data_IF_723692780334
#
_entry.id   IF_723692780334
#
_cell.length_a   1.000
_cell.length_b   1.000
_cell.length_c   1.000
_cell.angle_alpha   90.00
_cell.angle_beta   90.00
_cell.angle_gamma   90.00
#
_symmetry.space_group_name_H-M   'P 1'
#
loop_
_entity.id
_entity.type
_entity.pdbx_description
1 polymer ?
#
# COMPACT_ATOMS: atom_id res chain seq x y z
N UNK A 1 -6.66 -14.50 24.48
CA UNK A 1 -7.85 -14.55 24.30
C UNK A 1 -7.67 -14.02 22.67
N UNK A 2 -8.90 -14.68 22.02
CA UNK A 2 -8.82 -14.19 20.67
C UNK A 2 -9.99 -12.98 20.46
N UNK A 3 -9.75 -11.77 19.90
CA UNK A 3 -10.31 -10.49 19.42
C UNK A 3 -11.14 -10.85 18.30
N UNK A 4 -12.69 -10.48 18.28
CA UNK A 4 -13.39 -10.84 17.45
C UNK A 4 -14.20 -9.68 17.74
N UNK A 5 -14.54 -9.09 16.33
CA UNK A 5 -15.10 -7.81 16.14
C UNK A 5 -16.74 -8.21 15.69
N UNK A 6 -17.91 -7.74 15.90
CA UNK A 6 -19.18 -7.99 15.36
C UNK A 6 -19.12 -6.93 13.96
N UNK A 7 -19.86 -7.58 13.29
CA UNK A 7 -19.69 -6.91 11.93
C UNK A 7 -20.11 -5.08 11.75
N UNK A 8 -20.55 -5.02 12.71
CA UNK A 8 -21.04 -3.34 12.96
C UNK A 8 -20.08 -2.62 13.53
N UNK A 9 -18.60 -3.35 13.91
CA UNK A 9 -17.96 -3.03 14.31
C UNK A 9 -16.42 -2.58 13.67
N UNK A 10 -16.69 -3.33 12.75
CA UNK A 10 -15.77 -2.99 11.61
C UNK A 10 -15.95 -1.71 10.90
N UNK A 11 -14.93 -0.93 11.21
CA UNK A 11 -14.83 0.22 10.69
C UNK A 11 -12.93 0.98 10.27
N UNK A 12 -12.48 1.69 9.46
CA UNK A 12 -11.27 1.90 9.28
C UNK A 12 -10.56 2.44 10.61
N UNK A 13 -11.69 3.38 11.68
CA UNK A 13 -10.90 3.49 13.24
C UNK A 13 -10.88 2.31 13.50
N UNK A 14 -11.74 1.44 13.44
CA UNK A 14 -11.07 0.32 14.46
C UNK A 14 -10.36 -0.85 13.57
N UNK A 15 -10.07 -0.62 12.76
CA UNK A 15 -8.68 -1.42 11.65
C UNK A 15 -7.38 -0.88 11.66
N UNK A 16 -7.53 0.60 11.78
CA UNK A 16 -6.02 1.34 12.17
C UNK A 16 -5.66 1.11 13.47
N UNK A 17 -7.00 1.12 14.48
CA UNK A 17 -6.21 0.98 16.27
C UNK A 17 -5.71 -0.37 15.90
N UNK A 18 -6.14 -1.68 15.46
CA UNK A 18 -5.29 -2.84 15.51
C UNK A 18 -4.08 -2.91 14.38
N UNK A 19 -4.25 -2.31 13.20
CA UNK A 19 -2.87 -2.20 13.31
C UNK A 19 -1.32 -1.68 13.42
N UNK A 20 -2.20 -0.57 14.25
CA UNK A 20 -1.19 -0.07 15.41
C UNK A 20 -1.19 -0.93 16.62
N UNK A 21 -1.98 -1.30 17.17
CA UNK A 21 -1.61 -2.35 18.10
C UNK A 21 -0.70 -3.32 17.72
N UNK A 22 -0.26 -3.67 16.81
CA UNK A 22 0.47 -5.06 15.78
C UNK A 22 2.16 -4.68 15.85
N UNK A 23 1.97 -3.33 16.19
CA UNK A 23 3.67 -2.65 16.08
C UNK A 23 3.56 -1.68 14.30
N UNK A 24 2.98 -2.10 13.48
CA UNK A 24 2.59 -1.24 12.55
C UNK A 24 2.21 0.16 12.87
N UNK A 25 2.70 1.18 11.62
CA UNK A 25 2.57 2.47 11.54
C UNK A 25 1.92 3.27 10.06
N UNK A 26 0.59 3.07 9.85
CA UNK A 26 0.37 3.73 8.46
C UNK A 26 0.73 4.93 8.45
N UNK A 27 1.07 5.62 7.03
CA UNK A 27 1.49 6.55 7.07
C UNK A 27 0.84 7.69 6.80
N UNK A 28 -0.93 7.07 6.15
CA UNK A 28 -1.64 7.84 6.04
C UNK A 28 -3.07 7.42 6.49
N UNK A 29 -3.46 8.33 6.78
CA UNK A 29 -5.16 7.78 7.17
C UNK A 29 -6.39 8.46 6.20
N UNK A 30 -7.34 8.16 5.74
CA UNK A 30 -8.66 9.02 5.04
C UNK A 30 -10.04 8.19 5.63
N UNK A 31 -10.96 8.88 5.33
CA UNK A 31 -11.87 8.10 6.24
C UNK A 31 -12.67 6.57 5.94
N UNK A 32 -12.26 6.00 4.57
CA UNK A 32 -12.71 4.92 3.77
C UNK A 32 -10.95 4.32 3.85
N UNK A 33 -9.84 4.81 4.01
CA UNK A 33 -9.00 3.80 3.89
C UNK A 33 -7.64 4.14 4.57
N UNK A 34 -6.82 3.36 4.76
CA UNK A 34 -5.18 3.11 5.37
C UNK A 34 -4.84 2.68 4.29
N UNK A 35 -3.41 3.94 4.19
CA UNK A 35 -2.17 3.98 3.72
C UNK A 35 -1.11 3.23 4.62
N UNK A 36 -0.41 2.45 3.63
CA UNK A 36 0.38 0.93 4.53
C UNK A 36 2.07 1.14 3.83
N UNK A 37 3.11 1.22 4.04
CA UNK A 37 4.59 0.36 3.49
C UNK A 37 5.19 -0.43 3.82
N UNK A 38 5.57 -1.48 2.93
CA UNK A 38 6.39 -2.56 3.27
C UNK A 38 7.62 -1.79 3.76
N UNK A 39 8.56 -3.04 4.45
CA UNK A 39 9.98 -2.65 4.90
C UNK A 39 10.62 -1.83 3.25
N UNK A 40 10.37 -2.68 2.05
CA UNK A 40 11.00 -2.30 1.26
C UNK A 40 10.60 -1.14 0.89
N UNK A 41 9.44 -0.05 1.17
CA UNK A 41 8.89 1.06 1.28
C UNK A 41 8.05 0.90 -0.46
N UNK A 42 7.28 -0.14 -0.43
CA UNK A 42 6.16 -0.38 -1.23
C UNK A 42 4.92 0.33 -1.00
N UNK A 43 4.14 0.69 -1.02
CA UNK A 43 2.95 1.85 -0.76
C UNK A 43 1.95 -0.08 -1.13
N UNK A 44 0.76 0.17 -0.30
CA UNK A 44 -0.83 -0.48 -0.49
C UNK A 44 -1.14 -0.12 0.74
N UNK A 45 -3.08 -0.17 0.30
CA UNK A 45 -3.85 0.29 0.75
C UNK A 45 -5.23 -0.74 1.43
N UNK A 46 -5.87 -0.44 2.90
CA UNK A 46 -6.47 -1.01 3.66
C UNK A 46 -7.89 -0.27 3.10
N UNK A 47 -8.88 -0.34 2.54
CA UNK A 47 -9.94 0.10 2.47
C UNK A 47 -11.09 -1.04 2.93
N UNK A 48 -12.24 -0.11 3.14
CA UNK A 48 -13.58 -1.10 3.15
C UNK A 48 -14.51 -1.02 2.09
N UNK A 49 -15.23 -2.09 1.58
CA UNK A 49 -16.21 -2.44 0.33
C UNK A 49 -17.42 -2.46 1.48
N UNK A 50 -17.91 -1.68 2.11
CA UNK A 50 -18.66 -1.70 3.27
C UNK A 50 -20.03 -2.36 3.02
N UNK A 51 -20.64 -2.32 1.38
CA UNK A 51 -21.86 -2.64 0.99
C UNK A 51 -21.91 -4.31 0.46
N UNK A 52 -20.60 -4.86 0.82
CA UNK A 52 -20.34 -6.11 0.52
C UNK A 52 -19.22 -6.79 1.57
N UNK A 53 -19.07 -5.97 2.41
CA UNK A 53 -18.75 -6.50 3.64
C UNK A 53 -17.44 -7.21 3.51
N UNK A 54 -16.40 -6.86 2.92
CA UNK A 54 -14.90 -6.77 2.25
C UNK A 54 -14.20 -5.85 2.80
N UNK A 55 -12.82 -5.91 3.15
CA UNK A 55 -11.72 -5.43 3.87
C UNK A 55 -10.96 -5.89 2.52
N UNK A 56 -10.81 -5.20 1.32
CA UNK A 56 -9.92 -5.08 0.08
C UNK A 56 -8.31 -4.56 0.41
N UNK A 57 -7.58 -5.42 0.28
CA UNK A 57 -5.81 -4.78 0.01
C UNK A 57 -5.82 -4.88 -1.62
N UNK A 58 -4.99 -3.67 -1.39
CA UNK A 58 -4.74 -3.08 -2.83
C UNK A 58 -3.61 -2.13 -3.10
N UNK A 59 -3.10 -2.44 -3.92
CA UNK A 59 -2.03 -1.44 -4.80
C UNK A 59 -1.49 -1.52 -6.03
N UNK A 60 -1.17 -0.79 -6.77
CA UNK A 60 -0.30 -1.07 -8.03
C UNK A 60 0.75 -0.59 -8.24
N UNK A 61 1.88 -1.54 -9.15
CA UNK A 61 3.04 -1.59 -9.30
C UNK A 61 3.61 -1.16 -10.76
N UNK A 62 4.26 -0.01 -10.81
CA UNK A 62 4.68 0.33 -12.42
C UNK A 62 5.21 -0.52 -12.70
N UNK A 63 4.67 -0.43 -14.24
CA UNK A 63 5.44 -1.35 -15.43
C UNK A 63 5.99 -0.79 -16.26
N UNK A 64 7.23 -0.38 -16.78
CA UNK A 64 7.76 -0.46 -17.77
C UNK A 64 7.01 0.09 -18.94
N UNK A 65 6.87 1.47 -19.20
CA UNK A 65 5.76 1.92 -20.56
C UNK A 65 6.63 1.43 -21.99
N UNK A 66 8.12 1.24 -21.39
CA UNK A 66 8.73 0.29 -23.16
C UNK A 66 8.28 -0.40 -23.28
N UNK A 67 7.48 -1.71 -21.94
CA UNK A 67 7.63 -3.23 -22.36
C UNK A 67 6.41 -3.57 -23.42
N UNK A 68 6.40 -4.62 -24.12
CA UNK A 68 5.21 -5.24 -24.79
C UNK A 68 4.30 -5.37 -23.68
N UNK A 69 2.60 -5.17 -24.52
CA UNK A 69 1.93 -5.48 -23.56
C UNK A 69 1.52 -6.84 -23.43
N UNK A 70 2.39 -7.79 -24.45
CA UNK A 70 2.39 -9.13 -24.27
C UNK A 70 2.69 -9.75 -22.93
N UNK A 71 4.42 -8.87 -22.95
CA UNK A 71 5.20 -9.31 -21.60
C UNK A 71 4.23 -8.88 -20.38
N UNK A 72 3.51 -7.81 -20.08
CA UNK A 72 3.16 -7.26 -18.99
C UNK A 72 1.66 -8.49 -18.56
N UNK A 73 1.39 -8.68 -19.91
CA UNK A 73 0.26 -9.77 -19.67
C UNK A 73 0.77 -11.61 -19.24
N UNK A 74 1.79 -11.92 -19.37
CA UNK A 74 3.12 -13.01 -19.67
C UNK A 74 3.08 -12.54 -17.92
N UNK A 75 3.95 -11.04 -17.49
CA UNK A 75 4.25 -11.03 -16.23
C UNK A 75 2.52 -11.15 -14.91
N UNK A 76 1.52 -10.84 -15.44
CA UNK A 76 0.20 -11.06 -14.37
C UNK A 76 -0.22 -12.40 -14.85
N UNK A 77 -0.52 -13.20 -16.04
CA UNK A 77 -0.11 -14.52 -15.89
C UNK A 77 0.28 -15.31 -15.00
N UNK A 78 1.59 -15.57 -14.99
CA UNK A 78 2.43 -15.95 -14.04
C UNK A 78 2.34 -15.60 -12.56
N UNK A 79 2.07 -14.38 -12.69
CA UNK A 79 1.79 -14.52 -10.84
C UNK A 79 0.39 -15.25 -10.34
N UNK A 80 -0.35 -14.74 -11.41
CA UNK A 80 -1.60 -15.72 -10.43
C UNK A 80 -1.88 -17.01 -11.02
N UNK A 81 -0.76 -17.74 -11.89
CA UNK A 81 -0.12 -18.99 -11.49
C UNK A 81 0.56 -19.76 -10.73
N UNK A 82 1.54 -18.80 -9.75
CA UNK A 82 2.69 -19.24 -8.67
C UNK A 82 2.18 -18.39 -7.50
N UNK A 83 1.73 -17.18 -7.50
CA UNK A 83 1.49 -16.37 -5.98
C UNK A 83 0.29 -16.62 -5.66
N UNK A 84 0.01 -17.30 -4.46
CA UNK A 84 -1.42 -16.94 -3.65
C UNK A 84 -1.88 -16.13 -3.01
N UNK A 85 -2.78 -15.75 -2.95
CA UNK A 85 -3.72 -14.59 -2.34
C UNK A 85 -4.27 -13.69 -3.31
N UNK A 86 -3.61 -12.77 -3.82
CA UNK A 86 -4.29 -11.79 -4.85
C UNK A 86 -4.52 -12.03 -5.67
N UNK A 87 -5.60 -11.60 -6.54
CA UNK A 87 -5.91 -11.08 -8.18
C UNK A 87 -4.73 -10.66 -8.63
N UNK A 88 -4.04 -10.73 -9.54
CA UNK A 88 -3.38 -9.61 -10.88
C UNK A 88 -3.88 -9.35 -11.95
N UNK A 89 -3.81 -7.98 -12.29
CA UNK A 89 -4.26 -7.65 -13.66
C UNK A 89 -3.65 -6.63 -13.82
N UNK A 90 -3.37 -6.21 -15.32
CA UNK A 90 -2.99 -5.00 -15.86
C UNK A 90 -4.37 -3.69 -15.84
N UNK A 91 -4.01 -2.94 -15.72
CA UNK A 91 -4.97 -1.56 -15.72
C UNK A 91 -4.93 -0.82 -17.04
N UNK A 92 -5.78 0.20 -17.35
CA UNK A 92 -5.71 0.61 -18.60
C UNK A 92 -4.38 1.78 -18.56
N UNK A 93 -3.65 1.96 -17.59
CA UNK A 93 -2.52 2.26 -18.01
C UNK A 93 -1.15 1.24 -18.19
N UNK A 94 -1.20 0.12 -18.01
CA UNK A 94 -0.20 -0.86 -18.15
C UNK A 94 0.11 -1.05 -17.02
N UNK A 95 -0.29 -0.88 -15.93
CA UNK A 95 0.62 -0.78 -15.13
C UNK A 95 -0.21 -2.46 -14.10
N UNK A 96 0.56 -2.92 -13.10
CA UNK A 96 0.13 -4.30 -12.49
C UNK A 96 -0.91 -3.87 -11.40
N UNK A 97 -2.40 -4.15 -11.37
CA UNK A 97 -2.88 -4.01 -10.04
C UNK A 97 -2.70 -5.31 -9.14
N UNK A 98 -2.93 -5.36 -8.01
CA UNK A 98 -2.56 -6.16 -6.86
C UNK A 98 -4.00 -6.46 -6.17
N UNK A 99 -4.76 -6.78 -5.85
CA UNK A 99 -6.05 -6.79 -5.15
C UNK A 99 -6.39 -8.32 -4.25
N UNK A 100 -6.37 -8.04 -3.17
CA UNK A 100 -7.26 -9.35 -2.31
C UNK A 100 -8.50 -9.01 -1.30
N UNK A 101 -9.23 -9.36 -1.38
CA UNK A 101 -10.54 -9.18 -0.55
C UNK A 101 -10.24 -10.34 1.00
N UNK A 102 -10.67 -9.63 1.87
CA UNK A 102 -11.29 -10.52 3.14
C UNK A 102 -12.70 -10.17 3.60
N UNK A 103 -13.48 -11.35 3.66
CA UNK A 103 -14.82 -11.09 4.08
C UNK A 103 -14.68 -11.42 5.56
N UNK A 104 -15.74 -9.94 6.18
CA UNK A 104 -15.68 -10.05 7.42
C UNK A 104 -17.05 -10.41 8.06
N UNK A 105 -18.02 -11.25 6.75
CA UNK A 105 -19.35 -11.97 7.31
C UNK A 105 -19.27 -12.68 8.11
N UNK A 106 -20.20 -12.66 9.28
CA UNK A 106 -20.15 -12.97 10.50
C UNK A 106 -19.02 -12.72 11.95
N UNK A 107 -18.30 -11.63 11.21
CA UNK A 107 -17.11 -10.84 12.12
C UNK A 107 -15.69 -11.21 11.62
N UNK A 108 -15.00 -10.41 12.66
CA UNK A 108 -13.73 -10.41 11.81
C UNK A 108 -12.85 -10.96 13.24
N UNK A 109 -12.14 -11.56 12.56
CA UNK A 109 -10.73 -11.83 13.78
C UNK A 109 -9.77 -11.49 13.83
N UNK A 110 -9.43 -10.58 14.65
CA UNK A 110 -8.28 -9.43 14.56
C UNK A 110 -6.84 -10.21 14.32
N UNK A 111 -6.60 -10.84 14.96
CA UNK A 111 -5.53 -11.95 14.86
C UNK A 111 -5.78 -12.39 12.92
N UNK A 112 -6.37 -12.84 12.49
CA UNK A 112 -6.45 -12.95 11.02
C UNK A 112 -6.42 -11.80 10.22
N UNK A 113 -7.00 -10.80 10.93
CA UNK A 113 -6.77 -9.58 9.39
C UNK A 113 -5.43 -8.82 9.86
N UNK A 114 -4.59 -8.94 11.51
CA UNK A 114 -3.43 -8.35 11.01
C UNK A 114 -2.38 -9.25 10.37
N UNK A 115 -2.48 -10.72 10.58
CA UNK A 115 -1.99 -11.79 9.45
C UNK A 115 -1.74 -11.83 8.07
N UNK A 116 -3.41 -11.43 7.83
CA UNK A 116 -3.12 -10.98 5.92
C UNK A 116 -2.60 -9.41 5.89
N UNK A 117 -2.78 -8.64 6.56
CA UNK A 117 -2.27 -7.12 6.39
C UNK A 117 -0.24 -7.27 6.28
N UNK A 118 0.36 -8.27 7.17
CA UNK A 118 1.44 -8.83 7.06
C UNK A 118 1.64 -9.58 5.79
N UNK A 119 1.16 -10.59 5.60
CA UNK A 119 0.85 -11.56 4.71
C UNK A 119 1.16 -11.05 3.24
N UNK A 120 0.24 -9.90 2.96
CA UNK A 120 -0.06 -9.22 2.06
C UNK A 120 0.97 -8.23 1.84
N UNK A 121 1.74 -7.49 2.68
CA UNK A 121 3.15 -6.46 2.73
C UNK A 121 4.49 -7.97 2.11
N UNK A 122 4.78 -8.67 2.81
CA UNK A 122 5.73 -9.33 2.91
C UNK A 122 5.43 -10.14 1.26
N UNK A 123 4.56 -10.40 0.40
CA UNK A 123 3.97 -11.01 -0.62
C UNK A 123 4.16 -10.05 -2.18
N UNK A 124 4.22 -8.11 -1.11
CA UNK A 124 4.50 -7.42 -2.46
C UNK A 124 6.25 -7.12 -2.38
N UNK A 125 7.00 -7.55 -1.26
CA UNK A 125 8.29 -7.14 -1.16
C UNK A 125 8.60 -8.63 -1.84
N UNK A 126 8.58 -9.92 -1.74
CA UNK A 126 8.94 -11.30 -2.44
C UNK A 126 8.51 -11.28 -3.80
N UNK A 127 7.53 -10.87 -4.42
CA UNK A 127 7.14 -10.21 -6.04
C UNK A 127 8.14 -9.57 -6.59
N UNK A 128 8.44 -7.94 -6.04
CA UNK A 128 9.53 -7.41 -6.49
C UNK A 128 10.87 -7.79 -6.38
N UNK A 129 11.20 -8.83 -5.80
CA UNK A 129 12.72 -9.47 -5.76
C UNK A 129 12.61 -10.28 -6.69
N UNK A 130 11.82 -11.37 -6.75
CA UNK A 130 11.37 -13.21 -7.30
C UNK A 130 11.18 -12.90 -8.62
N UNK A 131 10.09 -11.44 -9.25
CA UNK A 131 9.74 -12.03 -10.45
C UNK A 131 9.89 -10.57 -11.34
N UNK A 132 10.59 -9.77 -11.07
CA UNK A 132 11.41 -8.71 -11.54
C UNK A 132 13.19 -8.49 -12.28
N UNK A 133 13.18 -10.04 -12.46
CA UNK A 133 14.75 -10.28 -13.17
C UNK A 133 14.59 -9.22 -14.47
N UNK A 134 13.54 -9.78 -15.58
CA UNK A 134 13.59 -8.44 -16.61
C UNK A 134 13.14 -7.20 -16.47
N UNK A 135 13.40 -6.47 -15.12
CA UNK A 135 13.20 -5.16 -15.01
C UNK A 135 11.48 -4.58 -15.63
N UNK A 136 10.83 -5.60 -15.16
CA UNK A 136 9.60 -5.11 -15.72
C UNK A 136 8.58 -4.10 -14.85
N UNK A 137 8.76 -4.67 -13.52
CA UNK A 137 8.47 -3.71 -12.70
C UNK A 137 9.68 -2.67 -12.22
N UNK A 138 9.13 -1.23 -12.53
CA UNK A 138 9.52 0.03 -12.91
C UNK A 138 9.35 1.50 -11.63
N UNK A 139 9.97 1.33 -10.73
CA UNK A 139 9.64 2.72 -10.12
C UNK A 139 10.12 3.54 -10.25
N UNK A 140 10.65 4.18 -11.28
CA UNK A 140 11.68 5.11 -11.92
C UNK A 140 12.62 5.58 -10.81
N UNK A 141 13.42 6.24 -11.44
CA UNK A 141 14.37 6.80 -10.65
C UNK A 141 13.99 7.67 -9.50
N UNK A 142 14.78 7.22 -8.41
CA UNK A 142 14.14 8.40 -6.76
C UNK A 142 14.15 9.45 -7.47
N UNK A 143 13.29 9.92 -7.04
CA UNK A 143 13.37 11.25 -7.23
C UNK A 143 14.20 11.81 -5.91
N UNK A 144 15.25 12.37 -6.61
CA UNK A 144 16.12 12.71 -5.69
C UNK A 144 15.53 14.50 -4.78
N UNK A 145 15.34 14.84 -3.17
CA UNK A 145 14.75 15.53 -3.12
C UNK A 145 15.47 16.35 -3.04
N UNK A 146 15.26 17.22 -4.20
CA UNK A 146 15.73 18.63 -5.07
C UNK A 146 15.25 19.52 -4.48
N UNK A 147 14.98 20.13 -3.52
CA UNK A 147 13.74 21.40 -3.91
C UNK A 147 13.88 21.71 -1.95
N UNK A 148 14.71 21.90 -1.35
CA UNK A 148 14.42 23.06 -0.23
C UNK A 148 15.53 23.21 0.70
N UNK A 149 16.57 23.57 0.37
CA UNK A 149 17.79 24.30 0.68
C UNK A 149 17.97 25.47 0.10
N UNK A 150 17.18 26.39 -0.59
CA UNK A 150 17.67 27.59 -0.53
C UNK A 150 17.16 28.51 0.54
N UNK A 151 18.52 29.50 1.07
CA UNK A 151 19.07 30.14 1.77
C UNK A 151 18.29 30.49 3.34
N UNK A 152 18.60 29.86 4.16
CA UNK A 152 18.68 30.43 5.56
C UNK A 152 20.03 31.85 5.76
N UNK A 153 19.57 33.19 5.28
CA UNK A 153 20.00 34.18 6.27
C UNK A 153 21.10 34.94 5.31
N UNK A 154 21.35 36.26 5.23
CA UNK A 154 21.55 37.31 4.95
C UNK A 154 20.72 38.68 5.27
N UNK A 155 20.23 38.73 6.24
CA UNK A 155 19.64 40.18 6.40
C UNK A 155 19.70 40.43 8.00
N UNK A 156 20.52 41.04 8.65
CA UNK A 156 20.71 41.32 10.12
C UNK A 156 18.72 42.14 10.44
N UNK A 157 18.60 41.60 12.01
CA UNK A 157 17.52 41.68 12.63
C UNK A 157 17.43 43.67 13.30
N UNK A 158 16.91 43.72 13.37
CA UNK A 158 16.68 45.91 13.34
C UNK A 158 17.07 45.83 14.40
N UNK A 159 17.41 47.38 14.41
CA UNK A 159 17.26 48.47 15.74
C UNK A 159 16.68 49.65 15.31
N UNK A 160 15.41 50.08 16.70
CA UNK A 160 15.48 51.67 16.48
C UNK A 160 14.98 52.74 15.25
N UNK A 161 13.98 53.08 16.37
CA UNK A 161 13.44 54.38 16.38
C UNK A 161 12.33 54.95 15.78
N UNK A 162 10.98 55.27 16.55
CA UNK A 162 10.39 56.11 16.65
C UNK A 162 9.91 57.13 15.44
N UNK A 163 9.15 57.28 14.95
CA UNK A 163 7.58 58.17 14.97
C UNK A 163 6.40 58.04 13.70
#
# INVERSE_FOLDING_TARGET
MTKIFAESDVSIETLDTHIRDSGLVPYKLEPDHISLRTENGIGYGVSLVSERKFIRFSTYLPLSRLAPTDQKQGLARRLNEEVFLPVFAIDRDGDLTIGYVLPYVHGLIAGNFVSVVNRFASMLDFIVHTYNDERLIDFGEPEAATGMLTAVGAGPAGDDRLH
#
